data_IF_167191897230
#
_entry.id   IF_167191897230
#
_cell.length_a   1.000
_cell.length_b   1.000
_cell.length_c   1.000
_cell.angle_alpha   90.00
_cell.angle_beta   90.00
_cell.angle_gamma   90.00
#
_symmetry.space_group_name_H-M   'P 1'
#
loop_
_entity.id
_entity.type
_entity.pdbx_description
1 polymer ?
#
# COMPACT_ATOMS: atom_id res chain seq x y z
N UNK A 1 10.62 28.57 19.38
CA UNK A 1 10.65 27.37 18.75
C UNK A 1 8.96 27.14 18.23
N UNK A 2 9.53 26.87 16.93
CA UNK A 2 7.69 26.10 16.35
C UNK A 2 7.92 24.77 16.54
N UNK A 3 6.81 24.66 17.01
CA UNK A 3 6.01 23.29 17.83
C UNK A 3 6.23 22.35 16.25
N UNK A 4 6.33 20.60 16.13
CA UNK A 4 6.60 20.15 15.18
C UNK A 4 6.72 18.78 15.12
N UNK A 5 5.83 18.09 14.26
CA UNK A 5 5.72 16.53 14.61
C UNK A 5 6.78 15.43 13.55
N UNK A 6 7.13 14.89 14.58
CA UNK A 6 8.48 14.32 14.65
C UNK A 6 8.49 12.73 14.33
N UNK A 7 7.14 11.65 14.51
CA UNK A 7 7.11 10.45 14.17
C UNK A 7 5.76 9.75 14.89
N UNK A 8 5.05 8.74 14.32
CA UNK A 8 3.90 8.61 14.91
C UNK A 8 3.99 7.06 15.15
N UNK A 9 3.98 6.51 16.52
CA UNK A 9 4.31 5.19 17.13
C UNK A 9 2.76 4.97 16.49
N UNK A 10 2.87 3.52 15.97
CA UNK A 10 1.57 2.46 15.74
C UNK A 10 1.43 1.59 16.52
N UNK A 11 0.75 1.14 17.45
CA UNK A 11 0.24 -0.12 18.04
C UNK A 11 -0.91 -1.00 17.30
N UNK A 12 -0.22 -1.65 16.43
CA UNK A 12 -1.01 -2.61 15.18
C UNK A 12 -1.95 -3.39 16.20
N UNK A 13 -3.49 -3.68 16.03
CA UNK A 13 -4.61 -4.37 16.69
C UNK A 13 -4.33 -5.73 15.43
N UNK A 14 -3.84 -6.86 15.58
CA UNK A 14 -4.05 -7.90 14.80
C UNK A 14 -5.74 -8.52 14.27
N UNK A 15 -6.55 -7.64 13.96
CA UNK A 15 -7.65 -8.09 13.50
C UNK A 15 -8.27 -9.00 12.75
N UNK A 16 -9.02 -9.86 13.06
CA UNK A 16 -9.50 -10.63 12.73
C UNK A 16 -11.15 -10.33 12.29
N UNK A 17 -11.23 -10.52 11.41
CA UNK A 17 -12.70 -10.08 10.28
C UNK A 17 -13.73 -11.00 11.02
N UNK A 18 -14.54 -10.03 12.00
CA UNK A 18 -15.87 -10.47 12.45
C UNK A 18 -16.98 -10.61 11.63
N UNK A 19 -16.45 -9.88 10.02
CA UNK A 19 -17.50 -9.66 9.33
C UNK A 19 -18.29 -11.05 8.60
N UNK A 20 -19.43 -11.10 7.94
CA UNK A 20 -19.70 -12.23 7.27
C UNK A 20 -19.20 -12.57 6.02
N UNK A 21 -18.79 -11.58 5.59
CA UNK A 21 -18.21 -11.33 4.00
C UNK A 21 -16.86 -11.05 4.17
N UNK A 22 -15.73 -11.32 3.50
CA UNK A 22 -14.44 -11.09 3.17
C UNK A 22 -14.49 -9.64 2.58
N UNK A 23 -13.33 -8.51 2.51
CA UNK A 23 -13.25 -7.18 1.82
C UNK A 23 -13.08 -7.90 0.53
N UNK A 24 -13.62 -6.97 -0.21
CA UNK A 24 -13.43 -6.71 -1.63
C UNK A 24 -11.67 -6.90 -2.24
N UNK A 25 -11.33 -7.74 -3.63
CA UNK A 25 -9.82 -7.53 -3.56
C UNK A 25 -9.41 -6.43 -4.05
N UNK A 26 -10.23 -5.35 -4.52
CA UNK A 26 -10.14 -3.91 -5.09
C UNK A 26 -9.89 -3.14 -3.67
N UNK A 27 -9.92 -3.38 -2.65
CA UNK A 27 -10.26 -2.78 -1.37
C UNK A 27 -9.23 -2.84 -0.56
N UNK A 28 -7.63 -3.44 -0.93
CA UNK A 28 -6.19 -3.97 -0.64
C UNK A 28 -5.73 -3.59 -1.73
N UNK A 29 -5.93 -4.19 -3.11
CA UNK A 29 -5.51 -4.01 -4.30
C UNK A 29 -5.01 -2.48 -4.93
N UNK A 30 -6.15 -2.35 -4.73
CA UNK A 30 -6.27 -0.86 -5.86
C UNK A 30 -6.35 0.40 -4.65
N UNK A 31 -6.14 0.40 -3.49
CA UNK A 31 -6.24 1.63 -2.08
C UNK A 31 -4.75 1.70 -1.64
N UNK A 32 -3.99 2.82 -1.79
CA UNK A 32 -3.12 3.06 -1.07
C UNK A 32 -3.04 2.86 0.07
N UNK A 33 -3.79 3.28 0.60
CA UNK A 33 -4.19 3.40 2.13
C UNK A 33 -3.92 1.92 2.69
N UNK A 34 -4.48 1.04 2.08
CA UNK A 34 -4.72 0.03 2.52
C UNK A 34 -3.68 -0.86 2.51
N UNK A 35 -2.44 -0.56 1.58
CA UNK A 35 -1.24 -0.97 1.50
C UNK A 35 0.11 0.14 2.30
N UNK A 36 -0.77 0.84 2.96
CA UNK A 36 0.31 2.25 3.74
C UNK A 36 0.87 3.39 3.01
N UNK A 37 0.81 3.44 2.19
CA UNK A 37 1.10 4.32 1.30
C UNK A 37 0.46 5.93 2.01
N UNK A 38 -1.14 5.69 2.42
CA UNK A 38 -1.80 7.32 2.91
C UNK A 38 -3.12 7.46 2.03
N UNK A 39 -3.93 8.30 2.63
CA UNK A 39 -4.67 8.81 1.06
C UNK A 39 -4.25 9.60 0.38
N UNK A 40 -4.11 8.65 -0.98
CA UNK A 40 -3.34 9.68 -2.17
C UNK A 40 -4.00 8.93 -2.86
N UNK A 41 -3.16 9.31 -4.24
CA UNK A 41 -3.02 8.60 -5.58
C UNK A 41 -2.03 7.81 -5.69
N UNK A 42 -2.25 6.80 -6.48
CA UNK A 42 -0.58 6.04 -7.12
C UNK A 42 -0.79 6.00 -8.15
N UNK A 43 0.31 6.24 -9.00
CA UNK A 43 0.79 6.21 -10.68
C UNK A 43 1.82 5.40 -10.96
N UNK A 44 1.75 4.86 -11.58
CA UNK A 44 3.05 4.04 -12.14
C UNK A 44 3.51 4.81 -13.67
N UNK A 45 5.08 4.95 -13.49
CA UNK A 45 5.43 5.49 -14.80
C UNK A 45 7.03 4.98 -14.60
N UNK A 46 7.38 4.06 -15.96
CA UNK A 46 8.87 4.03 -16.08
C UNK A 46 8.96 2.96 -14.84
N UNK A 47 8.18 2.01 -14.70
CA UNK A 47 9.09 0.92 -13.37
C UNK A 47 8.56 1.48 -12.26
N UNK A 48 8.56 2.68 -11.87
CA UNK A 48 8.04 3.10 -10.22
C UNK A 48 6.74 3.39 -10.04
N UNK A 49 6.65 3.29 -9.04
CA UNK A 49 5.47 3.76 -8.33
C UNK A 49 5.66 5.29 -7.56
N UNK A 50 4.62 5.69 -8.06
CA UNK A 50 4.33 7.17 -7.18
C UNK A 50 3.48 7.47 -6.58
N UNK A 51 3.31 8.18 -5.77
CA UNK A 51 2.48 8.38 -4.48
C UNK A 51 2.44 10.21 -4.62
N UNK A 52 0.99 10.62 -4.64
CA UNK A 52 1.00 12.13 -4.40
C UNK A 52 -0.03 11.77 -3.30
N UNK A 53 0.41 12.10 -2.02
CA UNK A 53 -0.76 12.62 -0.95
C UNK A 53 -1.68 13.65 -1.25
N UNK A 54 -3.11 13.02 -0.37
CA UNK A 54 -4.06 14.36 -0.69
C UNK A 54 -4.62 14.81 0.35
N UNK A 55 -3.61 14.63 2.00
CA UNK A 55 -3.20 15.08 2.45
C UNK A 55 -2.18 15.77 3.29
N UNK A 56 -2.44 17.24 3.83
CA UNK A 56 -1.20 18.47 4.37
C UNK A 56 -0.58 17.31 5.14
N UNK A 57 0.82 17.44 5.27
CA UNK A 57 1.90 17.22 5.67
C UNK A 57 1.86 17.68 7.15
N UNK A 58 1.85 17.10 8.42
CA UNK A 58 2.27 17.59 9.59
C UNK A 58 3.65 18.03 10.04
N UNK A 59 4.72 17.09 9.24
CA UNK A 59 5.83 17.03 9.72
C UNK A 59 7.05 17.90 9.12
N UNK A 60 8.06 18.14 9.54
CA UNK A 60 9.07 19.07 8.55
C UNK A 60 9.04 18.40 7.31
N UNK A 61 9.07 17.42 7.16
CA UNK A 61 9.06 16.81 5.39
C UNK A 61 7.71 17.15 4.67
N UNK A 62 7.47 17.78 4.04
CA UNK A 62 5.88 17.97 2.98
C UNK A 62 5.67 16.99 2.45
N UNK A 63 6.50 16.02 2.15
CA UNK A 63 6.24 14.92 1.23
C UNK A 63 5.72 13.52 2.02
N UNK A 64 5.47 13.63 3.30
CA UNK A 64 5.09 12.79 4.62
C UNK A 64 3.77 13.08 4.88
N UNK A 65 2.25 11.97 4.39
CA UNK A 65 1.48 12.48 5.08
C UNK A 65 1.16 11.61 6.63
N UNK A 66 0.44 12.25 7.50
CA UNK A 66 -0.28 11.78 8.68
C UNK A 66 -0.66 10.45 8.41
N UNK A 67 -1.37 9.96 7.51
CA UNK A 67 -1.79 8.37 7.36
C UNK A 67 -0.78 7.39 6.70
N UNK A 68 0.28 7.95 6.04
CA UNK A 68 1.28 7.28 5.39
C UNK A 68 2.20 6.43 6.68
N UNK A 69 2.60 4.82 6.42
CA UNK A 69 3.10 3.92 7.03
C UNK A 69 4.46 3.96 6.49
N UNK A 70 4.49 3.77 5.27
CA UNK A 70 5.70 3.70 4.25
C UNK A 70 5.28 4.32 3.10
N UNK A 71 6.98 5.17 2.60
CA UNK A 71 7.29 5.27 1.00
C UNK A 71 7.31 3.99 -0.22
N UNK A 72 6.59 5.19 -1.08
CA UNK A 72 6.56 4.18 -2.37
C UNK A 72 8.14 3.20 -2.48
N UNK A 73 9.30 3.52 -1.99
CA UNK A 73 10.54 2.81 -2.21
C UNK A 73 10.25 1.76 -0.91
N UNK A 74 9.39 1.79 -0.19
CA UNK A 74 9.18 0.45 1.28
C UNK A 74 10.05 1.25 2.05
N UNK A 75 10.16 2.49 2.43
CA UNK A 75 11.23 3.09 3.70
C UNK A 75 9.98 3.46 4.46
N UNK A 76 9.98 2.66 6.02
CA UNK A 76 8.80 2.95 6.90
C UNK A 76 8.87 4.14 7.50
N UNK A 77 7.95 4.90 7.70
CA UNK A 77 8.21 5.86 8.23
C UNK A 77 7.58 6.56 9.87
N UNK A 78 6.78 5.33 10.37
CA UNK A 78 6.23 4.85 11.60
C UNK A 78 6.61 4.36 12.87
N UNK A 79 7.38 4.34 13.63
CA UNK A 79 7.51 3.17 14.97
C UNK A 79 6.59 2.36 15.52
N UNK A 80 6.68 1.16 15.12
CA UNK A 80 5.94 0.07 15.69
C UNK A 80 6.37 -0.65 17.32
N UNK A 81 5.26 -0.96 17.90
CA UNK A 81 5.51 -1.06 19.39
C UNK A 81 6.41 -2.56 19.27
N UNK A 82 6.33 -3.15 18.63
CA UNK A 82 7.35 -4.60 18.37
C UNK A 82 8.32 -4.56 17.01
N UNK A 83 9.41 -5.03 17.27
CA UNK A 83 10.46 -5.18 16.68
C UNK A 83 10.04 -6.08 15.12
N UNK A 84 9.79 -6.80 15.09
CA UNK A 84 9.27 -7.39 14.07
C UNK A 84 8.61 -6.83 12.54
N UNK A 85 7.31 -5.66 13.41
CA UNK A 85 6.85 -5.10 12.68
C UNK A 85 7.24 -3.90 11.68
N UNK A 86 7.24 -4.21 10.28
CA UNK A 86 7.30 -3.18 9.71
C UNK A 86 6.17 -2.41 8.22
N UNK A 87 6.61 -1.83 7.51
CA UNK A 87 5.69 -1.48 5.89
C UNK A 87 6.27 -2.36 5.10
N UNK A 88 5.35 -2.39 4.66
CA UNK A 88 5.65 -3.37 3.11
C UNK A 88 7.01 -2.75 2.16
N UNK A 89 7.48 -3.62 1.69
CA UNK A 89 8.93 -3.40 0.57
C UNK A 89 8.33 -2.94 -0.40
N UNK A 90 9.31 -2.22 -1.43
CA UNK A 90 8.82 -1.50 -2.50
C UNK A 90 8.69 -2.83 -3.59
N UNK A 91 9.17 -3.96 -3.14
CA UNK A 91 8.58 -5.33 -3.90
C UNK A 91 7.41 -5.47 -3.87
N UNK A 92 7.10 -6.08 -2.70
CA UNK A 92 5.92 -5.93 -2.12
C UNK A 92 4.61 -5.54 -2.91
N UNK A 93 4.74 -4.10 -2.41
CA UNK A 93 3.85 -2.77 -2.95
C UNK A 93 3.52 -3.10 -4.30
N UNK A 94 4.82 -3.38 -5.25
CA UNK A 94 4.67 -3.28 -6.35
C UNK A 94 4.00 -4.79 -7.25
N UNK A 95 4.02 -5.90 -6.14
CA UNK A 95 3.01 -7.28 -6.23
C UNK A 95 1.89 -6.95 -6.11
N UNK A 96 1.48 -6.31 -4.78
CA UNK A 96 0.11 -6.54 -4.09
C UNK A 96 -0.67 -5.21 -5.65
N UNK A 97 -0.29 -4.04 -5.53
CA UNK A 97 -0.90 -2.90 -6.95
C UNK A 97 -0.90 -3.76 -8.03
N UNK A 98 -0.13 -4.22 -8.73
CA UNK A 98 0.26 -4.97 -9.66
C UNK A 98 -1.08 -5.94 -10.19
N UNK A 99 -1.52 -6.69 -9.33
CA UNK A 99 -2.83 -7.54 -8.82
C UNK A 99 -4.28 -6.49 -9.31
N UNK A 100 -4.34 -5.44 -8.67
CA UNK A 100 -5.22 -3.75 -9.02
C UNK A 100 -5.73 -3.66 -10.23
N UNK A 101 -4.21 -3.79 -11.14
CA UNK A 101 -4.22 -3.57 -12.97
C UNK A 101 -5.10 -4.27 -13.54
N UNK A 102 -5.18 -5.86 -12.54
CA UNK A 102 -5.96 -7.01 -13.87
C UNK A 102 -7.70 -7.07 -12.96
N UNK A 103 -8.11 -6.32 -11.60
CA UNK A 103 -8.97 -6.42 -11.23
C UNK A 103 -10.26 -4.94 -12.42
N UNK A 104 -9.65 -4.18 -13.01
CA UNK A 104 -10.62 -3.48 -13.80
C UNK A 104 -10.70 -3.84 -15.38
N UNK A 105 -10.53 -5.24 -15.42
CA UNK A 105 -10.95 -5.67 -16.46
C UNK A 105 -11.42 -7.64 -15.97
N UNK A 106 -11.03 -7.56 -15.05
CA UNK A 106 -11.16 -9.14 -14.06
C UNK A 106 -12.15 -8.89 -12.97
N UNK A 107 -13.36 -9.70 -13.15
CA UNK A 107 -13.93 -9.94 -11.70
C UNK A 107 -13.18 -10.69 -10.80
N UNK A 108 -13.60 -10.93 -9.49
CA UNK A 108 -12.85 -11.19 -8.41
C UNK A 108 -12.95 -12.77 -8.56
N UNK A 109 -14.25 -13.31 -9.36
CA UNK A 109 -14.04 -14.80 -9.33
C UNK A 109 -13.74 -15.28 -10.49
N UNK A 110 -13.09 -14.34 -11.27
CA UNK A 110 -12.51 -14.83 -12.79
C UNK A 110 -12.03 -16.39 -12.51
N UNK A 111 -11.63 -16.96 -13.11
CA UNK A 111 -10.85 -18.49 -13.06
C UNK A 111 -8.76 -18.16 -12.92
N UNK A 112 -8.87 -16.73 -13.75
CA UNK A 112 -7.48 -16.31 -13.93
C UNK A 112 -7.20 -16.17 -11.84
N UNK A 113 -7.88 -16.22 -10.98
CA UNK A 113 -7.74 -15.82 -9.95
C UNK A 113 -7.00 -16.83 -8.87
N UNK A 114 -7.81 -17.81 -9.45
CA UNK A 114 -7.91 -19.37 -9.01
C UNK A 114 -6.68 -20.04 -8.91
N UNK A 115 -6.05 -20.12 -10.62
CA UNK A 115 -4.86 -20.96 -10.60
C UNK A 115 -3.71 -19.27 -10.55
N UNK A 116 -3.60 -18.02 -10.03
CA UNK A 116 -2.94 -17.39 -9.84
C UNK A 116 -1.54 -17.53 -9.10
N UNK A 117 -0.34 -17.35 -9.38
CA UNK A 117 0.77 -17.86 -8.50
C UNK A 117 1.40 -16.37 -8.10
N UNK A 118 2.43 -16.30 -7.08
CA UNK A 118 2.90 -15.62 -6.28
C UNK A 118 4.19 -14.66 -7.55
N UNK A 119 4.32 -15.69 -8.90
CA UNK A 119 5.58 -15.87 -9.40
C UNK A 119 5.10 -15.09 -10.96
N UNK A 120 3.66 -15.11 -11.07
CA UNK A 120 2.93 -14.53 -12.25
C UNK A 120 3.45 -13.41 -12.70
N UNK A 121 3.93 -13.12 -13.87
CA UNK A 121 4.27 -11.55 -14.27
C UNK A 121 3.51 -11.24 -15.53
N UNK A 122 3.16 -10.05 -15.58
CA UNK A 122 2.15 -9.44 -16.28
C UNK A 122 2.93 -9.32 -17.68
N UNK A 123 2.47 -9.46 -19.27
CA UNK A 123 3.34 -9.35 -20.04
C UNK A 123 3.45 -8.07 -20.22
N UNK A 124 2.20 -7.57 -20.25
CA UNK A 124 2.15 -6.18 -20.44
C UNK A 124 3.10 -4.93 -19.77
N UNK A 125 3.33 -5.41 -18.62
CA UNK A 125 4.26 -4.69 -17.48
C UNK A 125 4.86 -5.42 -16.37
N UNK A 126 6.02 -6.08 -17.33
CA UNK A 126 7.03 -7.14 -16.52
C UNK A 126 7.84 -6.53 -15.21
N UNK A 127 8.17 -5.64 -15.29
CA UNK A 127 8.56 -4.55 -14.40
C UNK A 127 7.94 -3.83 -12.94
N UNK A 128 6.41 -4.65 -13.25
CA UNK A 128 5.63 -4.28 -11.71
C UNK A 128 5.88 -5.84 -11.01
#
# INVERSE_FOLDING_TARGET
MEKYFESITWAQIDPHSTQKKGRTCQSCHQNPKAVGLGYGKISFQKGKLFFEALEKSVTKNPKISLSQIVTPEGKTLVKFNRPEMRGFNEEELLRILRVGLCLNCHSEKDKLFKTWKRDTRCPKFPHL
#
